data_IF_997990119274
#
_entry.id   IF_997990119274
#
_cell.length_a   1.000
_cell.length_b   1.000
_cell.length_c   1.000
_cell.angle_alpha   90.00
_cell.angle_beta   90.00
_cell.angle_gamma   90.00
#
_symmetry.space_group_name_H-M   'P 1'
#
loop_
_entity.id
_entity.type
_entity.pdbx_description
1 polymer ?
#
# COMPACT_ATOMS: atom_id res chain seq x y z
N UNK A 1 11.03 -24.22 -3.84
CA UNK A 1 9.98 -25.16 -3.45
C UNK A 1 10.04 -23.80 -2.22
N UNK A 2 10.58 -24.18 -1.24
CA UNK A 2 10.40 -22.98 0.19
C UNK A 2 10.83 -21.41 0.02
N UNK A 3 12.09 -21.72 -0.75
CA UNK A 3 12.61 -20.32 -1.06
C UNK A 3 11.47 -19.35 -1.90
N UNK A 4 11.23 -19.78 -3.17
CA UNK A 4 10.10 -19.21 -3.67
C UNK A 4 8.24 -18.78 -3.27
N UNK A 5 8.29 -19.72 -1.98
CA UNK A 5 7.32 -19.37 -1.05
C UNK A 5 7.68 -18.35 0.25
N UNK A 6 9.12 -18.56 0.62
CA UNK A 6 8.89 -17.20 1.41
C UNK A 6 9.09 -15.79 0.58
N UNK A 7 9.62 -15.60 -0.38
CA UNK A 7 9.79 -14.94 -1.32
C UNK A 7 8.36 -14.28 -1.82
N UNK A 8 7.36 -15.17 -2.28
CA UNK A 8 6.12 -15.10 -2.33
C UNK A 8 5.59 -14.22 -1.19
N UNK A 9 5.88 -14.41 -0.24
CA UNK A 9 5.06 -14.30 1.49
C UNK A 9 5.30 -12.96 1.45
N UNK A 10 6.48 -12.59 1.74
CA UNK A 10 7.60 -11.65 1.27
C UNK A 10 6.66 -10.19 0.06
N UNK A 11 7.29 -10.38 -0.22
CA UNK A 11 6.83 -9.00 -1.63
C UNK A 11 4.96 -9.37 -1.61
N UNK A 12 4.06 -10.56 -1.15
CA UNK A 12 2.95 -10.34 -0.90
C UNK A 12 2.45 -9.13 0.47
N UNK A 13 3.11 -9.16 1.51
CA UNK A 13 3.24 -8.68 2.90
C UNK A 13 3.74 -7.05 2.56
N UNK A 14 4.20 -6.89 1.57
CA UNK A 14 5.15 -5.83 0.90
C UNK A 14 4.10 -4.95 0.36
N UNK A 15 3.52 -5.30 -0.84
CA UNK A 15 2.70 -4.76 -1.63
C UNK A 15 1.53 -4.60 -0.12
N UNK A 16 0.70 -5.23 0.35
CA UNK A 16 0.07 -5.53 1.43
C UNK A 16 0.23 -3.97 2.20
N UNK A 17 1.38 -4.17 2.82
CA UNK A 17 2.05 -2.73 3.64
C UNK A 17 1.62 -1.57 2.73
N UNK A 18 2.43 -1.32 1.50
CA UNK A 18 2.36 -0.71 0.62
C UNK A 18 0.63 0.03 0.84
N UNK A 19 -0.15 -0.41 0.43
CA UNK A 19 -1.33 -0.21 0.23
C UNK A 19 -2.05 0.26 1.64
N UNK A 20 -1.73 -0.40 2.75
CA UNK A 20 -2.40 0.00 3.82
C UNK A 20 -1.40 1.05 4.63
N UNK A 21 -1.01 2.10 3.97
CA UNK A 21 -0.22 3.21 4.67
C UNK A 21 -1.43 3.82 3.58
N UNK A 22 -1.77 4.00 2.14
CA UNK A 22 -2.68 4.89 1.75
C UNK A 22 -3.74 4.87 2.56
N UNK A 23 -4.34 3.28 3.09
CA UNK A 23 -5.23 3.52 3.86
C UNK A 23 -5.47 4.19 5.46
N UNK A 24 -4.09 4.20 5.94
CA UNK A 24 -3.83 5.27 7.41
C UNK A 24 -4.30 6.53 6.80
N UNK A 25 -3.36 7.36 5.45
CA UNK A 25 -3.65 8.46 4.84
C UNK A 25 -5.05 8.95 4.96
N UNK A 26 -6.18 8.02 3.88
CA UNK A 26 -7.50 8.28 4.06
C UNK A 26 -8.40 8.16 4.85
N UNK A 27 -8.10 7.21 6.57
CA UNK A 27 -8.44 7.46 7.84
C UNK A 27 -8.20 8.83 8.37
N UNK A 28 -6.80 9.26 8.00
CA UNK A 28 -6.36 10.51 9.10
C UNK A 28 -7.06 11.58 8.44
N UNK A 29 -6.90 11.36 7.09
CA UNK A 29 -8.22 12.84 6.47
C UNK A 29 -9.11 12.61 6.38
N UNK A 30 -10.18 11.34 6.83
CA UNK A 30 -11.76 11.42 7.28
C UNK A 30 -12.04 11.91 8.78
N UNK A 31 -10.76 11.44 9.39
CA UNK A 31 -11.24 11.80 10.48
C UNK A 31 -10.96 13.82 10.67
N UNK A 32 -9.89 14.34 9.88
CA UNK A 32 -10.23 15.63 10.23
C UNK A 32 -11.15 16.04 9.76
N UNK A 33 -11.44 15.99 8.51
CA UNK A 33 -12.84 16.00 7.89
C UNK A 33 -13.94 15.98 8.71
N UNK A 34 -14.25 15.00 9.24
CA UNK A 34 -15.38 15.10 10.45
C UNK A 34 -15.26 15.99 11.07
N UNK A 35 -13.68 15.85 12.22
CA UNK A 35 -13.37 16.91 12.91
C UNK A 35 -13.98 18.56 12.57
N UNK A 36 -13.26 18.64 11.56
CA UNK A 36 -13.97 20.03 10.81
C UNK A 36 -15.46 20.37 10.61
N UNK A 37 -15.98 19.49 10.53
CA UNK A 37 -17.30 19.50 9.98
C UNK A 37 -18.49 19.72 11.29
N UNK A 38 -17.66 19.12 12.07
CA UNK A 38 -18.38 19.15 13.45
C UNK A 38 -17.83 20.48 14.42
N UNK A 39 -16.80 20.85 14.51
CA UNK A 39 -16.41 22.50 14.95
C UNK A 39 -17.42 23.73 14.51
N UNK A 40 -17.32 23.45 12.55
CA UNK A 40 -18.08 24.12 12.19
C UNK A 40 -19.60 24.05 12.26
N UNK A 41 -19.79 25.73 13.39
CA UNK A 41 -21.87 26.44 12.82
C UNK A 41 -21.73 26.14 11.51
N UNK A 42 -22.76 26.39 10.61
CA UNK A 42 -23.70 26.69 9.71
C UNK A 42 -23.30 27.82 8.99
N UNK A 43 -22.89 29.00 9.74
CA UNK A 43 -22.59 30.42 9.19
C UNK A 43 -21.34 30.51 8.26
N UNK A 44 -20.12 30.19 8.20
CA UNK A 44 -19.65 30.52 6.92
C UNK A 44 -19.29 29.70 5.72
N UNK A 45 -19.81 29.93 4.67
CA UNK A 45 -20.01 29.68 3.31
C UNK A 45 -18.38 29.35 3.15
N UNK A 46 -17.32 28.60 3.41
CA UNK A 46 -16.09 27.71 2.76
C UNK A 46 -16.51 27.85 1.39
N UNK A 47 -15.07 28.43 0.38
CA UNK A 47 -15.04 27.34 -0.84
C UNK A 47 -14.77 26.06 -1.09
N UNK A 48 -15.26 25.63 -1.59
CA UNK A 48 -15.00 24.04 -1.65
C UNK A 48 -13.47 23.57 -1.93
N UNK A 49 -12.83 24.03 -3.01
CA UNK A 49 -11.14 23.90 -3.61
C UNK A 49 -10.31 24.76 -1.73
N UNK A 50 -11.05 25.76 -1.44
CA UNK A 50 -10.16 26.48 -0.23
C UNK A 50 -9.98 25.21 0.92
N UNK A 51 -11.43 24.73 1.59
CA UNK A 51 -11.50 23.62 2.47
C UNK A 51 -10.54 22.59 1.97
N UNK A 52 -10.79 21.81 0.97
CA UNK A 52 -10.16 20.76 1.12
C UNK A 52 -8.88 21.26 0.67
N UNK A 53 -8.33 22.26 -0.20
CA UNK A 53 -6.85 22.46 0.25
C UNK A 53 -5.81 22.46 1.70
N UNK A 54 -7.01 23.31 2.73
CA UNK A 54 -6.31 23.52 3.98
C UNK A 54 -6.20 22.03 4.34
N UNK A 55 -7.36 21.19 4.62
CA UNK A 55 -7.62 19.75 5.16
C UNK A 55 -6.55 19.00 4.53
N UNK A 56 -6.26 18.72 3.23
CA UNK A 56 -5.20 18.28 3.08
C UNK A 56 -3.92 18.19 3.50
N UNK A 57 -3.49 19.74 3.19
CA UNK A 57 -2.14 20.55 3.67
C UNK A 57 -1.84 20.15 5.08
N UNK A 58 -3.04 20.47 5.81
CA UNK A 58 -3.33 20.41 7.26
C UNK A 58 -3.08 18.95 7.95
N UNK A 59 -2.92 17.64 6.65
CA UNK A 59 -3.10 16.44 7.00
C UNK A 59 -1.96 15.62 6.66
N UNK A 60 -1.45 16.19 5.72
CA UNK A 60 -0.17 15.96 4.88
C UNK A 60 1.19 16.30 5.68
N UNK A 61 0.75 17.60 6.70
CA UNK A 61 1.56 18.43 7.60
C UNK A 61 1.75 17.36 8.92
N UNK A 62 0.67 17.20 9.48
CA UNK A 62 0.60 16.36 11.05
C UNK A 62 0.80 15.07 10.66
N UNK A 63 0.95 14.60 9.80
CA UNK A 63 1.33 12.96 9.21
C UNK A 63 2.98 12.44 9.42
N UNK A 64 3.48 13.62 8.70
CA UNK A 64 4.51 13.94 8.36
C UNK A 64 5.80 14.31 9.45
N UNK A 65 5.61 15.43 9.81
CA UNK A 65 6.59 16.49 10.35
C UNK A 65 5.70 16.62 11.97
N UNK A 66 4.89 16.64 12.06
CA UNK A 66 4.54 16.13 13.56
C UNK A 66 4.19 14.89 14.26
N UNK A 67 4.46 13.78 13.43
CA UNK A 67 5.15 12.43 13.43
C UNK A 67 6.62 12.40 13.68
N UNK A 68 7.51 13.41 13.04
CA UNK A 68 8.50 13.43 12.87
C UNK A 68 9.18 14.14 14.27
N UNK A 69 8.54 14.64 14.90
CA UNK A 69 9.10 15.48 15.83
C UNK A 69 8.37 15.02 16.97
N UNK A 70 7.15 14.61 17.62
CA UNK A 70 6.72 14.43 18.27
C UNK A 70 7.13 12.96 19.01
N UNK A 71 7.42 11.75 17.61
CA UNK A 71 7.52 10.10 18.15
C UNK A 71 6.67 9.89 19.14
N UNK A 72 5.29 10.55 19.62
CA UNK A 72 4.82 9.99 21.17
C UNK A 72 4.01 8.66 20.92
N UNK A 73 3.79 7.69 19.42
CA UNK A 73 3.17 6.52 19.55
C UNK A 73 4.27 5.49 19.27
N UNK A 74 4.32 4.33 19.89
CA UNK A 74 5.45 3.65 19.61
C UNK A 74 5.31 2.39 18.43
N UNK A 75 4.32 2.97 17.34
CA UNK A 75 4.35 2.72 15.97
C UNK A 75 5.40 3.83 15.05
N UNK A 76 5.36 5.08 15.65
CA UNK A 76 6.64 6.36 15.07
C UNK A 76 7.82 5.91 14.78
N UNK A 77 8.48 5.26 15.76
CA UNK A 77 10.13 4.48 15.43
C UNK A 77 9.90 3.92 14.23
N UNK A 78 8.78 2.46 14.16
CA UNK A 78 9.59 2.41 12.52
C UNK A 78 8.20 2.37 11.53
N UNK A 79 7.74 3.75 11.83
CA UNK A 79 7.26 4.12 10.15
C UNK A 79 8.55 5.27 9.69
N UNK A 80 8.92 6.08 11.07
CA UNK A 80 10.04 7.03 9.87
C UNK A 80 10.60 6.41 9.21
N UNK A 81 11.57 5.10 9.01
CA UNK A 81 12.38 4.72 8.22
C UNK A 81 11.87 3.88 7.40
N UNK A 82 10.29 3.67 7.25
CA UNK A 82 9.78 2.95 6.23
C UNK A 82 9.29 4.10 5.00
N UNK A 83 8.53 5.19 5.40
CA UNK A 83 8.30 6.05 5.26
C UNK A 83 9.34 6.91 3.86
N UNK A 84 10.79 6.81 4.25
CA UNK A 84 12.38 7.08 3.59
C UNK A 84 12.19 5.85 2.66
N UNK A 85 12.32 4.75 3.19
CA UNK A 85 12.32 3.85 2.44
C UNK A 85 11.50 3.65 1.55
N UNK A 86 10.10 3.94 1.42
CA UNK A 86 9.05 3.79 0.61
C UNK A 86 8.53 5.12 -0.40
N UNK A 87 9.74 6.17 -0.04
CA UNK A 87 9.49 7.24 -0.79
C UNK A 87 7.93 7.79 -0.47
N UNK A 88 7.14 7.30 0.57
CA UNK A 88 5.52 7.88 0.88
C UNK A 88 5.36 9.08 0.90
N UNK A 89 6.07 9.94 1.71
CA UNK A 89 6.34 11.18 1.20
C UNK A 89 5.69 12.29 0.03
N UNK A 90 6.85 11.77 -0.61
CA UNK A 90 6.69 11.98 -2.11
C UNK A 90 5.26 11.68 -2.72
N UNK A 91 4.68 10.44 -2.54
CA UNK A 91 3.54 9.77 -2.92
C UNK A 91 2.55 10.45 -2.61
N UNK A 92 2.36 10.92 -1.08
CA UNK A 92 1.08 11.51 -0.69
C UNK A 92 1.25 12.98 -1.49
N UNK A 93 2.34 13.69 -1.31
CA UNK A 93 2.32 15.22 -1.54
C UNK A 93 1.94 15.03 -3.62
N UNK A 94 2.47 14.05 -4.38
CA UNK A 94 1.64 13.61 -5.56
C UNK A 94 0.25 13.86 -5.79
N UNK A 95 -0.35 12.88 -4.76
CA UNK A 95 -1.69 12.85 -3.89
C UNK A 95 -2.33 14.18 -4.27
N UNK A 96 -1.94 15.24 -3.37
CA UNK A 96 -2.19 15.62 -2.78
C UNK A 96 -2.27 17.10 -3.51
N UNK A 97 -1.45 17.04 -4.57
CA UNK A 97 -1.22 18.21 -5.77
C UNK A 97 -2.08 17.62 -6.54
N UNK A 98 -2.31 16.10 -7.28
CA UNK A 98 -2.93 15.81 -8.32
C UNK A 98 -4.60 16.39 -7.79
N UNK A 99 -4.98 16.02 -6.39
CA UNK A 99 -6.54 15.89 -5.99
C UNK A 99 -6.81 17.54 -6.33
N UNK A 100 -5.92 18.48 -5.64
CA UNK A 100 -6.09 19.37 -5.82
C UNK A 100 -6.07 20.00 -7.15
N UNK A 101 -5.20 19.77 -8.32
CA UNK A 101 -5.14 19.90 -9.48
C UNK A 101 -6.99 19.62 -10.15
N UNK A 102 -7.48 18.56 -10.18
CA UNK A 102 -8.60 17.69 -10.26
C UNK A 102 -9.67 18.54 -9.82
N UNK A 103 -9.70 18.95 -8.68
CA UNK A 103 -11.11 19.72 -7.64
C UNK A 103 -10.88 21.06 -8.07
N UNK A 104 -9.91 21.81 -8.80
CA UNK A 104 -10.16 23.27 -9.61
C UNK A 104 -11.04 23.12 -10.59
N UNK A 105 -11.39 21.96 -11.52
CA UNK A 105 -12.00 21.75 -12.73
C UNK A 105 -13.16 21.09 -12.24
N UNK A 106 -13.42 20.94 -11.04
CA UNK A 106 -15.14 20.48 -11.21
C UNK A 106 -15.95 22.13 -10.85
N UNK A 107 -17.07 21.73 -11.62
CA UNK A 107 -18.14 23.03 -11.86
C UNK A 107 -18.80 22.22 -10.93
N UNK A 108 -19.23 23.56 -10.19
CA UNK A 108 -20.40 23.41 -9.16
C UNK A 108 -21.80 23.80 -9.57
N UNK A 109 -22.55 22.81 -10.29
CA UNK A 109 -23.77 23.12 -10.75
C UNK A 109 -24.98 22.31 -10.38
N UNK A 110 -24.74 22.35 -8.83
CA UNK A 110 -25.66 21.18 -8.16
C UNK A 110 -25.41 19.88 -8.02
N UNK A 111 -25.07 19.40 -9.07
CA UNK A 111 -24.78 17.57 -9.55
C UNK A 111 -24.22 17.01 -8.95
N UNK A 112 -24.12 15.68 -8.81
CA UNK A 112 -23.27 15.17 -8.16
C UNK A 112 -22.22 14.82 -9.26
N UNK A 113 -21.14 15.70 -8.96
CA UNK A 113 -19.51 15.55 -9.04
C UNK A 113 -19.07 13.76 -9.91
N UNK A 114 -18.50 13.58 -10.85
CA UNK A 114 -18.20 12.07 -10.88
C UNK A 114 -16.96 12.19 -10.12
N UNK A 115 -16.81 12.27 -8.58
CA UNK A 115 -15.45 12.21 -7.37
C UNK A 115 -14.99 10.72 -7.78
N UNK A 116 -15.57 9.41 -7.83
CA UNK A 116 -15.14 8.26 -7.78
C UNK A 116 -13.91 7.94 -9.08
N UNK A 117 -14.47 8.59 -10.13
CA UNK A 117 -13.70 8.10 -11.32
C UNK A 117 -12.39 8.96 -10.72
N UNK A 118 -12.84 10.48 -10.97
CA UNK A 118 -11.59 11.11 -10.47
C UNK A 118 -10.59 10.66 -9.51
N UNK A 119 -11.12 10.06 -8.40
CA UNK A 119 -10.33 9.40 -7.41
C UNK A 119 -9.82 8.56 -7.51
N UNK A 120 -10.54 7.32 -8.37
CA UNK A 120 -9.68 5.96 -9.05
C UNK A 120 -8.65 6.42 -9.80
N UNK A 121 -8.66 7.55 -10.50
CA UNK A 121 -7.69 8.04 -11.23
C UNK A 121 -6.81 8.38 -10.59
N UNK A 122 -6.97 9.07 -9.97
CA UNK A 122 -6.03 9.96 -8.86
C UNK A 122 -4.98 8.88 -7.84
N UNK A 123 -5.50 7.88 -8.01
CA UNK A 123 -4.83 6.56 -7.09
C UNK A 123 -4.00 5.62 -7.72
N UNK A 124 -4.56 5.72 -8.82
CA UNK A 124 -3.91 4.76 -10.31
C UNK A 124 -2.67 5.09 -10.62
N UNK A 125 -2.84 6.53 -10.83
CA UNK A 125 -1.93 7.68 -11.62
C UNK A 125 -0.67 7.58 -10.59
N UNK A 126 -0.79 7.31 -9.05
CA UNK A 126 0.40 7.69 -8.40
C UNK A 126 1.59 6.76 -8.94
N UNK A 127 2.94 7.25 -9.08
CA UNK A 127 3.95 6.69 -9.85
C UNK A 127 4.52 5.99 -8.55
N UNK A 128 4.32 6.69 -7.05
CA UNK A 128 5.37 6.04 -6.19
C UNK A 128 4.23 4.89 -5.22
N UNK A 129 2.94 5.04 -5.47
CA UNK A 129 1.95 3.57 -4.87
C UNK A 129 1.95 2.60 -6.10
N UNK A 130 2.46 3.07 -7.61
CA UNK A 130 1.76 1.68 -8.52
C UNK A 130 3.28 1.03 -8.37
N UNK A 131 4.30 1.55 -8.13
CA UNK A 131 5.77 0.51 -7.82
C UNK A 131 6.33 0.57 -6.45
N UNK A 132 6.75 -0.50 -6.34
CA UNK A 132 7.81 -1.42 -5.00
C UNK A 132 8.85 -0.61 -4.66
N UNK A 133 9.19 0.31 -3.97
CA UNK A 133 10.75 0.81 -4.32
C UNK A 133 10.87 1.39 -5.05
N UNK A 134 9.51 2.16 -6.12
CA UNK A 134 9.82 3.14 -7.53
C UNK A 134 10.43 2.71 -8.69
N UNK A 135 10.80 1.19 -8.26
CA UNK A 135 11.20 0.68 -10.03
C UNK A 135 10.29 -0.78 -9.88
N UNK A 136 9.44 -1.22 -9.28
CA UNK A 136 8.59 -2.65 -9.61
C UNK A 136 7.63 -2.48 -9.70
N UNK A 137 6.42 -2.51 -10.74
CA UNK A 137 5.21 -2.50 -10.96
C UNK A 137 4.75 -3.44 -10.02
N UNK A 138 3.31 -3.25 -9.13
CA UNK A 138 2.71 -3.97 -8.28
C UNK A 138 2.13 -5.06 -9.08
N UNK A 139 0.75 -4.28 -10.22
CA UNK A 139 0.58 -5.15 -10.84
C UNK A 139 1.09 -6.31 -11.35
N UNK A 140 1.79 -6.34 -12.11
CA UNK A 140 2.53 -7.64 -12.64
C UNK A 140 2.77 -8.63 -11.40
N UNK A 141 3.41 -8.60 -10.69
CA UNK A 141 3.48 -8.68 -9.21
C UNK A 141 2.61 -9.49 -8.36
N UNK A 142 1.50 -8.61 -8.57
CA UNK A 142 0.33 -9.44 -7.70
C UNK A 142 -0.09 -10.09 -8.71
N UNK A 143 -0.59 -9.60 -9.96
CA UNK A 143 -0.45 -11.16 -10.65
C UNK A 143 0.40 -12.44 -10.76
N UNK A 144 1.66 -12.31 -10.68
CA UNK A 144 2.56 -13.84 -10.46
C UNK A 144 2.26 -14.59 -8.95
N UNK A 145 1.59 -13.01 -7.67
CA UNK A 145 1.58 -13.85 -6.67
C UNK A 145 0.37 -15.08 -6.41
N UNK A 146 -0.38 -14.05 -7.51
CA UNK A 146 -1.85 -15.10 -7.62
C UNK A 146 -1.91 -16.41 -8.23
N UNK A 147 -0.27 -16.33 -9.35
CA UNK A 147 0.02 -17.73 -10.17
C UNK A 147 0.39 -18.45 -8.96
N UNK A 148 1.15 -18.36 -8.01
CA UNK A 148 2.25 -19.03 -7.57
C UNK A 148 1.75 -20.25 -6.72
N UNK A 149 0.49 -20.17 -6.35
CA UNK A 149 -0.25 -21.60 -5.87
C UNK A 149 -0.17 -22.82 -6.71
N UNK A 150 -0.31 -22.27 -8.03
CA UNK A 150 -0.77 -23.33 -9.55
C UNK A 150 0.54 -23.61 -9.04
N UNK A 151 1.69 -22.76 -9.22
CA UNK A 151 2.87 -23.48 -9.88
C UNK A 151 3.80 -24.27 -8.85
N UNK A 152 3.19 -24.36 -7.13
CA UNK A 152 3.72 -25.30 -6.50
C UNK A 152 3.14 -26.01 -6.35
N UNK A 153 1.30 -26.66 -7.15
CA UNK A 153 1.00 -27.84 -7.50
C UNK A 153 1.98 -28.67 -8.79
N UNK A 154 2.24 -27.84 -9.54
CA UNK A 154 2.91 -28.61 -10.71
C UNK A 154 3.84 -28.74 -10.45
N UNK A 155 5.05 -27.97 -10.04
CA UNK A 155 6.17 -28.26 -9.28
C UNK A 155 6.19 -29.51 -8.61
N UNK A 156 5.14 -29.98 -7.44
CA UNK A 156 4.90 -31.19 -6.69
C UNK A 156 4.61 -32.15 -7.54
N UNK A 157 4.04 -32.37 -8.30
CA UNK A 157 3.36 -33.25 -9.42
C UNK A 157 4.71 -33.44 -10.11
N UNK A 158 5.77 -32.77 -10.98
CA UNK A 158 6.54 -32.93 -11.72
C UNK A 158 8.17 -33.14 -11.37
N UNK A 159 7.83 -32.82 -9.40
CA UNK A 159 9.26 -33.40 -8.49
C UNK A 159 8.48 -35.06 -8.48
N UNK A 160 7.20 -35.38 -8.45
CA UNK A 160 6.67 -37.10 -7.98
C UNK A 160 7.50 -37.67 -9.56
N UNK A 161 6.80 -36.90 -10.22
CA UNK A 161 7.27 -37.75 -11.60
C UNK A 161 8.32 -38.26 -11.77
N UNK A 162 9.33 -36.81 -11.80
CA UNK A 162 11.09 -36.88 -12.17
C UNK A 162 11.82 -38.12 -10.84
N UNK A 163 11.01 -38.24 -9.42
CA UNK A 163 11.41 -38.54 -8.00
C UNK A 163 10.87 -40.56 -9.17
N UNK A 164 9.95 -41.03 -9.65
CA UNK A 164 9.78 -41.99 -9.69
C UNK A 164 10.05 -42.61 -11.02
N UNK A 165 10.62 -41.65 -12.23
CA UNK A 165 11.79 -41.76 -13.37
C UNK A 165 12.73 -42.26 -13.17
N UNK A 166 13.22 -41.92 -11.98
CA UNK A 166 14.90 -42.01 -11.30
C UNK A 166 14.88 -43.19 -11.22
N UNK A 167 13.75 -43.66 -10.47
CA UNK A 167 13.39 -45.02 -9.53
C UNK A 167 12.85 -46.40 -10.25
N UNK A 168 12.57 -45.80 -11.44
CA UNK A 168 12.30 -46.63 -12.77
C UNK A 168 13.37 -48.12 -12.53
N UNK A 169 14.42 -47.62 -13.20
CA UNK A 169 15.62 -48.40 -13.78
C UNK A 169 16.56 -48.90 -12.68
N UNK A 170 16.21 -48.78 -11.03
CA UNK A 170 16.78 -49.52 -10.29
C UNK A 170 15.71 -50.66 -10.21
N UNK A 171 14.26 -51.21 -10.77
CA UNK A 171 13.91 -52.11 -10.56
C UNK A 171 14.25 -53.04 -11.91
N UNK A 172 14.57 -52.71 -12.96
CA UNK A 172 15.69 -53.23 -13.86
C UNK A 172 16.66 -53.99 -13.73
N UNK A 173 17.23 -53.99 -12.21
CA UNK A 173 18.24 -54.43 -11.94
C UNK A 173 18.05 -55.80 -10.67
N UNK A 174 16.72 -56.24 -10.97
CA UNK A 174 16.20 -57.38 -9.78
C UNK A 174 16.49 -58.79 -10.48
N UNK A 175 17.31 -59.66 -9.97
CA UNK A 175 17.37 -61.03 -10.46
C UNK A 175 16.83 -61.82 -9.47
N UNK A 176 15.39 -62.52 -9.76
CA UNK A 176 14.80 -63.47 -9.35
C UNK A 176 15.35 -64.79 -8.60
N UNK A 177 16.46 -64.89 -9.15
CA UNK A 177 17.24 -65.77 -8.17
C UNK A 177 17.81 -65.68 -6.87
N UNK A 178 17.55 -64.31 -6.57
CA UNK A 178 18.40 -63.88 -5.24
C UNK A 178 17.15 -63.29 -4.42
N UNK A 179 16.11 -63.81 -3.95
CA UNK A 179 15.17 -63.20 -2.98
C UNK A 179 16.10 -61.79 -2.16
N UNK A 180 17.27 -62.40 -1.78
CA UNK A 180 17.65 -60.77 -0.81
C UNK A 180 17.86 -59.80 -1.52
N UNK A 181 18.96 -59.86 -2.38
CA UNK A 181 19.26 -58.71 -3.20
C UNK A 181 17.88 -58.11 -3.41
N UNK A 182 16.77 -58.92 -4.12
CA UNK A 182 15.41 -58.35 -4.87
C UNK A 182 14.76 -57.70 -3.66
N UNK A 183 14.94 -58.20 -2.47
CA UNK A 183 14.16 -56.89 -0.57
C UNK A 183 14.71 -56.08 -1.37
N UNK A 184 16.48 -56.05 -1.42
CA UNK A 184 16.78 -55.07 -0.56
C UNK A 184 16.48 -53.81 -1.76
N UNK A 185 16.40 -54.17 -3.42
CA UNK A 185 16.03 -53.12 -4.52
C UNK A 185 14.58 -52.70 -4.30
N UNK A 186 13.80 -53.78 -3.65
CA UNK A 186 12.47 -52.86 -4.01
C UNK A 186 12.59 -51.92 -2.38
N UNK A 187 12.90 -52.39 -1.52
CA UNK A 187 12.78 -51.19 -0.05
C UNK A 187 13.49 -50.07 -0.82
N UNK A 188 14.62 -50.11 -1.65
CA UNK A 188 15.07 -48.99 -1.52
C UNK A 188 14.21 -48.39 -2.74
N UNK A 189 13.47 -48.78 -3.09
CA UNK A 189 12.79 -47.92 -4.33
C UNK A 189 11.54 -47.89 -3.85
N UNK A 190 10.80 -48.42 -2.63
CA UNK A 190 9.61 -47.91 -2.21
C UNK A 190 10.10 -46.49 -1.84
N UNK A 191 11.21 -46.79 -0.73
CA UNK A 191 11.62 -45.33 0.35
C UNK A 191 11.91 -44.22 -0.89
N UNK A 192 12.35 -44.35 -2.16
CA UNK A 192 12.22 -43.62 -3.22
C UNK A 192 11.46 -42.53 -3.85
N UNK A 193 10.45 -43.92 -3.99
CA UNK A 193 9.19 -43.46 -4.18
C UNK A 193 8.00 -42.57 -2.86
N UNK A 194 8.35 -43.03 -1.69
CA UNK A 194 8.25 -42.43 -0.70
C UNK A 194 8.24 -41.04 0.02
N UNK A 195 9.87 -40.61 -0.37
CA UNK A 195 10.14 -39.65 -0.70
C UNK A 195 9.86 -38.42 -1.45
N UNK A 196 9.59 -38.92 -3.21
CA UNK A 196 9.03 -38.42 -3.96
C UNK A 196 7.86 -37.94 -3.63
N UNK A 197 6.35 -38.67 -3.27
CA UNK A 197 5.16 -38.28 -2.72
C UNK A 197 5.69 -37.43 -1.66
N UNK A 198 6.28 -37.39 -0.79
CA UNK A 198 6.41 -36.47 0.42
C UNK A 198 6.60 -34.79 -0.34
N UNK A 199 7.20 -34.55 -1.28
CA UNK A 199 7.19 -33.53 -2.41
C UNK A 199 6.34 -33.00 -3.06
N UNK A 200 5.09 -33.85 -3.57
CA UNK A 200 4.07 -33.06 -3.88
C UNK A 200 3.35 -33.18 -3.08
N UNK A 201 3.25 -33.91 -1.90
CA UNK A 201 2.19 -33.29 -0.24
C UNK A 201 2.62 -32.09 0.01
N UNK A 202 4.12 -31.93 0.33
CA UNK A 202 4.63 -30.05 0.50
C UNK A 202 4.35 -29.20 -0.47
N UNK A 203 4.27 -29.29 -1.64
CA UNK A 203 3.99 -28.46 -3.14
C UNK A 203 2.58 -28.06 -3.09
N UNK A 204 1.41 -29.22 -2.69
CA UNK A 204 0.10 -29.01 -2.10
C UNK A 204 0.12 -28.62 -1.03
N UNK A 205 0.44 -28.36 -0.12
CA UNK A 205 0.21 -27.61 1.29
C UNK A 205 0.96 -26.62 1.58
N UNK A 206 2.11 -25.96 0.78
CA UNK A 206 2.11 -24.55 0.41
C UNK A 206 1.63 -23.98 -0.47
N UNK A 207 0.66 -24.63 -1.64
CA UNK A 207 -0.11 -24.12 -2.40
C UNK A 207 -1.16 -24.07 -1.81
N UNK A 208 -1.60 -24.60 -0.98
CA UNK A 208 -2.94 -24.17 0.04
C UNK A 208 -2.65 -23.06 0.94
N UNK A 209 -1.43 -22.88 1.67
CA UNK A 209 -0.97 -21.86 2.37
C UNK A 209 -0.82 -20.18 1.92
N UNK A 210 -0.47 -20.43 0.72
CA UNK A 210 0.04 -19.20 -0.10
C UNK A 210 -1.69 -18.86 -0.80
N UNK A 211 -2.47 -19.87 -0.92
CA UNK A 211 -4.05 -19.26 -1.57
C UNK A 211 -4.88 -18.79 -0.25
N UNK A 212 -4.31 -19.31 1.16
CA UNK A 212 -5.23 -18.73 1.95
C UNK A 212 -4.37 -17.54 2.16
N UNK A 213 -3.35 -17.22 2.03
CA UNK A 213 -2.68 -16.10 2.23
C UNK A 213 -3.10 -14.58 1.63
N UNK A 214 -3.26 -15.10 0.27
CA UNK A 214 -3.21 -14.31 -0.81
C UNK A 214 -4.84 -13.63 -0.25
N UNK A 215 -5.59 -14.73 0.20
CA UNK A 215 -7.27 -14.17 0.31
C UNK A 215 -7.24 -13.21 1.35
N UNK A 216 -6.26 -13.73 2.50
CA UNK A 216 -6.35 -12.61 3.61
C UNK A 216 -6.11 -11.04 3.80
N UNK A 217 -4.72 -11.35 2.72
CA UNK A 217 -3.95 -9.99 1.94
C UNK A 217 -4.37 -9.35 0.74
N UNK A 218 -5.28 -8.78 0.77
CA UNK A 218 -5.71 -8.72 -1.05
C UNK A 218 -5.60 -7.70 -0.86
N UNK A 219 -4.83 -6.89 -1.82
CA UNK A 219 -4.72 -5.45 -1.51
C UNK A 219 -5.70 -4.51 -2.78
N UNK A 220 -5.89 -5.52 -3.36
CA UNK A 220 -7.51 -4.83 -4.45
C UNK A 220 -8.66 -4.29 -3.51
N UNK A 221 -8.88 -5.42 -2.30
CA UNK A 221 -10.22 -5.10 -1.55
C UNK A 221 -10.05 -3.78 -0.64
N UNK A 222 -8.75 -3.95 -0.34
CA UNK A 222 -8.12 -2.34 0.39
C UNK A 222 -7.83 -1.34 -0.46
N UNK A 223 -7.82 -1.15 -1.35
CA UNK A 223 -7.93 -0.26 -2.67
C UNK A 223 -8.93 0.44 -2.95
N UNK A 224 -10.18 -0.96 -3.27
CA UNK A 224 -11.32 -0.30 -3.21
C UNK A 224 -12.19 0.68 -1.87
N UNK A 225 -11.64 -0.37 -0.83
CA UNK A 225 -11.87 0.33 0.66
C UNK A 225 -11.65 1.64 0.33
N UNK A 226 -10.18 2.33 0.37
CA UNK A 226 -9.51 3.54 0.36
C UNK A 226 -10.35 4.63 -0.80
N UNK A 227 -10.62 4.19 -1.60
CA UNK A 227 -11.31 5.17 -3.28
C UNK A 227 -12.80 5.27 -2.42
N UNK A 228 -13.60 4.32 -2.28
CA UNK A 228 -14.38 4.42 -1.48
C UNK A 228 -14.98 5.26 -0.38
N UNK A 229 -13.60 5.66 0.77
CA UNK A 229 -13.94 6.03 1.49
C UNK A 229 -13.18 7.95 1.43
N UNK A 230 -11.97 7.83 1.01
CA UNK A 230 -11.61 9.28 0.19
C UNK A 230 -12.69 9.78 -0.53
N UNK A 231 -13.64 9.02 -1.56
CA UNK A 231 -14.56 10.31 -2.10
C UNK A 231 -15.68 10.19 -1.33
N UNK A 232 -16.34 9.40 -0.26
CA UNK A 232 -17.11 10.11 0.31
C UNK A 232 -16.95 10.82 1.35
N UNK A 233 -15.49 11.33 1.88
CA UNK A 233 -15.35 12.45 2.57
C UNK A 233 -15.08 13.70 1.61
N UNK A 234 -14.64 13.46 0.27
CA UNK A 234 -14.81 14.46 -0.82
C UNK A 234 -16.03 15.20 -0.97
N UNK A 235 -17.37 14.27 -1.01
CA UNK A 235 -18.26 14.41 -1.27
C UNK A 235 -19.15 15.00 0.09
N UNK A 236 -18.90 14.83 0.97
CA UNK A 236 -19.13 15.18 2.73
C UNK A 236 -18.68 16.78 2.61
N UNK A 237 -17.27 17.01 2.15
CA UNK A 237 -16.93 18.72 2.09
C UNK A 237 -17.80 19.20 1.14
N UNK A 238 -17.66 18.26 0.20
CA UNK A 238 -18.75 19.12 -1.77
C UNK A 238 -19.69 19.27 -0.83
N UNK A 239 -20.88 18.39 -0.72
CA UNK A 239 -22.19 19.23 0.15
C UNK A 239 -22.62 20.23 1.29
N UNK A 240 -21.54 20.56 1.29
CA UNK A 240 -21.24 21.36 2.70
C UNK A 240 -20.65 22.66 2.68
N UNK A 241 -20.22 22.94 0.88
CA UNK A 241 -19.73 24.40 0.48
C UNK A 241 -20.71 24.84 -0.29
N UNK A 242 -20.66 26.06 -0.46
CA UNK A 242 -21.80 27.25 -1.24
C UNK A 242 -21.53 27.09 -2.71
N UNK A 243 -19.87 27.45 -3.03
CA UNK A 243 -19.67 27.63 -4.59
C UNK A 243 -17.84 26.66 -4.11
N UNK A 244 -17.37 26.43 -5.31
CA UNK A 244 -16.15 26.42 -5.80
C UNK A 244 -15.21 27.17 -6.61
N UNK A 245 -15.51 28.72 -5.95
CA UNK A 245 -15.04 29.87 -6.66
C UNK A 245 -13.65 30.03 -6.06
N UNK A 246 -12.06 30.05 -6.59
CA UNK A 246 -11.25 31.04 -5.95
C UNK A 246 -11.47 32.27 -5.86
N UNK A 247 -11.23 32.94 -4.23
CA UNK A 247 -11.77 34.37 -4.43
C UNK A 247 -10.06 34.77 -5.18
N UNK A 248 -10.21 35.87 -5.46
CA UNK A 248 -9.27 36.48 -6.74
C UNK A 248 -7.63 36.94 -5.64
N UNK A 249 -8.41 37.50 -4.28
CA UNK A 249 -7.26 38.41 -3.71
C UNK A 249 -7.34 37.42 -2.06
N UNK A 250 -6.73 36.36 -1.99
CA UNK A 250 -5.70 35.61 -0.58
C UNK A 250 -4.67 36.00 -0.40
N UNK A 251 -4.38 37.41 0.54
CA UNK A 251 -2.52 37.50 0.76
C UNK A 251 -1.91 36.08 1.61
N UNK A 252 -0.85 35.47 0.80
CA UNK A 252 -0.66 34.42 1.79
C UNK A 252 -1.34 33.42 0.61
N UNK A 253 -1.91 32.83 -0.33
CA UNK A 253 -2.43 31.75 -0.96
C UNK A 253 -2.25 31.82 -2.30
N UNK A 254 -1.24 31.01 -2.42
CA UNK A 254 -0.40 30.36 -3.55
C UNK A 254 -1.03 29.36 -4.60
N UNK A 255 -1.55 29.15 -5.37
CA UNK A 255 -2.49 28.50 -6.10
C UNK A 255 -1.33 27.45 -6.55
N UNK A 256 0.13 27.62 -6.78
CA UNK A 256 0.69 26.35 -7.68
C UNK A 256 2.05 26.50 -6.83
N UNK A 257 1.68 26.70 -5.38
CA UNK A 257 2.58 26.31 -4.17
C UNK A 257 2.94 24.69 -4.11
N UNK A 258 3.65 24.11 -4.56
CA UNK A 258 3.40 22.66 -4.25
C UNK A 258 3.62 22.45 -2.59
N UNK A 259 3.16 20.69 -2.26
CA UNK A 259 2.75 20.87 -1.11
C UNK A 259 3.76 20.53 -0.14
N UNK A 260 5.11 20.05 -1.11
CA UNK A 260 6.73 20.16 -0.20
C UNK A 260 7.11 21.66 -0.38
N UNK A 261 7.09 22.82 -0.70
CA UNK A 261 7.52 23.81 -0.37
C UNK A 261 6.33 24.54 0.09
N UNK A 262 5.44 24.20 0.18
CA UNK A 262 4.50 24.77 1.79
C UNK A 262 4.87 24.14 2.63
N UNK A 263 5.47 23.30 3.23
CA UNK A 263 6.37 22.25 4.23
C UNK A 263 7.14 22.87 4.74
N UNK A 264 8.38 22.96 3.82
CA UNK A 264 9.44 23.32 3.40
C UNK A 264 9.12 24.98 4.05
N UNK A 265 8.52 25.82 3.53
CA UNK A 265 7.80 27.18 4.02
C UNK A 265 7.84 26.95 5.44
N UNK A 266 6.38 26.36 5.56
CA UNK A 266 6.23 26.24 6.79
C UNK A 266 7.00 25.55 8.43
N UNK A 267 8.06 24.60 7.86
CA UNK A 267 9.24 24.09 8.68
C UNK A 267 9.70 25.66 9.02
N UNK A 268 10.70 26.28 8.13
CA UNK A 268 11.05 27.27 8.15
C UNK A 268 10.63 28.28 8.99
N UNK A 269 9.36 28.60 8.54
CA UNK A 269 8.87 29.75 9.36
C UNK A 269 8.47 29.03 10.55
N UNK A 270 8.40 28.04 11.28
CA UNK A 270 8.56 27.47 12.20
C UNK A 270 10.25 27.42 13.00
N UNK A 271 11.03 27.33 12.56
CA UNK A 271 12.31 27.29 13.18
C UNK A 271 12.91 29.23 13.09
N UNK A 272 12.21 29.62 12.15
CA UNK A 272 12.48 31.23 12.14
C UNK A 272 11.37 31.79 13.35
N UNK A 273 10.42 31.07 13.84
CA UNK A 273 9.72 31.64 15.04
C UNK A 273 10.06 30.91 16.44
N UNK A 274 10.65 30.42 16.62
CA UNK A 274 11.55 29.64 17.72
C UNK A 274 13.03 30.48 17.73
N UNK A 275 13.32 30.66 16.56
CA UNK A 275 14.65 31.45 17.15
C UNK A 275 14.32 32.81 17.25
N UNK A 276 13.43 33.36 16.58
CA UNK A 276 13.06 34.67 17.36
C UNK A 276 12.90 34.62 18.97
N UNK A 277 11.90 33.73 19.18
CA UNK A 277 11.68 33.25 20.61
C UNK A 277 12.52 33.25 21.55
N UNK A 278 14.05 32.38 20.84
CA UNK A 278 14.79 32.74 21.95
C UNK A 278 15.61 33.88 21.92
N UNK A 279 16.06 34.63 21.27
CA UNK A 279 16.23 35.35 20.73
C UNK A 279 15.41 36.27 21.97
N UNK A 280 14.61 36.88 22.10
CA UNK A 280 13.84 37.26 23.17
C UNK A 280 14.30 36.36 24.88
N UNK A 281 14.15 35.69 24.98
CA UNK A 281 14.51 35.11 26.31
C UNK A 281 15.94 34.97 26.74
N UNK A 282 17.08 35.10 25.16
CA UNK A 282 18.40 35.41 25.90
C UNK A 282 18.40 37.38 26.49
N UNK A 283 17.38 38.49 25.72
CA UNK A 283 17.75 39.64 25.69
C UNK A 283 16.87 39.87 27.31
N UNK A 284 15.66 39.17 27.86
CA UNK A 284 15.15 39.29 28.65
C UNK A 284 16.13 38.65 29.96
#
# INVERSE_FOLDING_TARGET
>A
MFAAFGVGLALRALIYYTVRREDTFATEFENRANQHLAEQDHKNSESYFILCKRLLERTFYEMFELRAIMKRRKSDHVMVPSDRLFLIQQGMAHLVRDTLRELKFVKYDGNHPPLLDMVKSLFSNNPCFTRIFSIVPIAPVNDFLNLLPGLFIVGGILGTFLGIMQALPELGAMDIRDPESTKLVMDTFLAKIAFSMSTSTVGILLSVIMTAYNNFLSPERLFVKIVDRYERNLFRLWSRCDNNKLPEEIPDFDENRDAVEALAALSVDKQLGKAQEQKLKAVA
#
